data_IF_175971003038
#
_entry.id   IF_175971003038
#
_cell.length_a   1.000
_cell.length_b   1.000
_cell.length_c   1.000
_cell.angle_alpha   90.00
_cell.angle_beta   90.00
_cell.angle_gamma   90.00
#
_symmetry.space_group_name_H-M   'P 1'
#
loop_
_entity.id
_entity.type
_entity.pdbx_description
1 polymer ?
#
# COMPACT_ATOMS: atom_id res chain seq x y z
N UNK A 1 -16.64 -25.90 10.56
CA UNK A 1 -17.13 -25.74 9.21
C UNK A 1 -18.41 -24.36 9.08
N UNK A 2 -18.73 -23.32 8.43
CA UNK A 2 -18.14 -23.08 7.10
C UNK A 2 -17.41 -21.68 7.38
N UNK A 3 -15.99 -21.53 6.53
CA UNK A 3 -15.84 -22.06 5.07
C UNK A 3 -16.06 -20.80 4.08
N UNK A 4 -15.03 -20.19 4.09
CA UNK A 4 -14.67 -18.66 2.98
C UNK A 4 -14.74 -19.24 1.82
N UNK A 5 -15.19 -18.56 0.78
CA UNK A 5 -15.00 -18.95 -0.34
C UNK A 5 -15.48 -17.49 -1.21
N UNK A 6 -14.86 -17.44 -1.89
CA UNK A 6 -14.34 -16.21 -3.33
C UNK A 6 -14.61 -17.14 -4.52
N UNK A 7 -14.50 -16.10 -6.22
CA UNK A 7 -13.81 -16.43 -7.41
C UNK A 7 -14.88 -15.86 -8.16
N UNK A 8 -14.24 -15.21 -9.90
CA UNK A 8 -13.13 -16.02 -10.74
C UNK A 8 -12.54 -15.10 -11.57
N UNK A 9 -11.62 -15.04 -12.51
CA UNK A 9 -11.19 -14.88 -13.63
C UNK A 9 -10.60 -16.20 -14.29
N UNK A 10 -10.78 -16.56 -15.36
CA UNK A 10 -11.69 -16.19 -16.70
C UNK A 10 -10.87 -15.46 -18.18
N UNK A 11 -9.43 -15.40 -17.95
CA UNK A 11 -8.82 -15.59 -19.23
C UNK A 11 -7.09 -15.93 -19.05
N UNK A 12 -6.77 -16.41 -18.28
CA UNK A 12 -5.65 -17.14 -17.81
C UNK A 12 -6.21 -18.77 -18.20
N UNK A 13 -7.85 -18.44 -18.52
CA UNK A 13 -8.52 -19.96 -18.43
C UNK A 13 -8.93 -20.11 -20.12
N UNK A 14 -8.21 -20.55 -20.96
CA UNK A 14 -8.63 -20.40 -22.69
C UNK A 14 -7.58 -21.03 -22.65
N UNK A 15 -6.52 -22.49 -22.39
CA UNK A 15 -5.97 -23.49 -22.57
C UNK A 15 -5.72 -24.79 -21.97
N UNK A 16 -6.58 -25.37 -20.92
CA UNK A 16 -6.51 -26.28 -20.53
C UNK A 16 -7.79 -27.08 -20.23
N UNK A 17 -7.83 -28.07 -21.09
CA UNK A 17 -8.85 -29.12 -20.51
C UNK A 17 -9.00 -29.80 -19.08
N UNK A 18 -9.50 -29.26 -18.14
CA UNK A 18 -9.91 -29.50 -16.87
C UNK A 18 -11.56 -29.94 -16.29
N UNK A 19 -11.39 -30.92 -15.51
CA UNK A 19 -12.96 -31.36 -15.27
C UNK A 19 -13.90 -30.39 -14.63
N UNK A 20 -13.18 -30.32 -13.75
CA UNK A 20 -13.89 -29.49 -12.50
C UNK A 20 -13.57 -28.14 -11.75
N UNK A 21 -14.30 -27.65 -11.54
CA UNK A 21 -14.57 -26.02 -10.78
C UNK A 21 -16.00 -25.95 -9.73
N UNK A 22 -15.79 -24.78 -9.27
CA UNK A 22 -17.10 -25.08 -8.20
C UNK A 22 -17.28 -22.97 -8.16
N UNK A 23 -18.48 -22.36 -8.53
CA UNK A 23 -18.81 -21.27 -8.52
C UNK A 23 -20.71 -21.79 -8.14
N UNK A 24 -20.82 -21.14 -6.90
CA UNK A 24 -22.48 -21.38 -6.68
C UNK A 24 -23.41 -20.23 -6.52
N UNK A 25 -24.52 -20.23 -7.23
CA UNK A 25 -25.71 -19.41 -7.43
C UNK A 25 -26.29 -19.21 -6.02
N UNK A 26 -27.05 -17.96 -6.02
CA UNK A 26 -27.87 -18.12 -4.50
C UNK A 26 -28.70 -19.13 -4.38
N UNK A 27 -29.54 -20.07 -4.91
CA UNK A 27 -29.49 -21.03 -4.31
C UNK A 27 -28.73 -22.42 -4.14
N UNK A 28 -27.79 -22.14 -4.24
CA UNK A 28 -26.66 -23.07 -4.14
C UNK A 28 -25.64 -24.53 -5.10
N UNK A 29 -26.22 -23.80 -6.25
CA UNK A 29 -25.87 -24.64 -7.24
C UNK A 29 -24.61 -23.88 -8.67
N UNK A 30 -24.37 -25.44 -8.51
CA UNK A 30 -23.02 -25.63 -9.15
C UNK A 30 -22.44 -25.22 -10.58
N UNK A 31 -21.39 -24.18 -10.84
CA UNK A 31 -20.93 -23.87 -12.05
C UNK A 31 -19.57 -24.61 -12.18
N UNK A 32 -19.07 -24.72 -13.11
CA UNK A 32 -17.53 -25.84 -13.72
C UNK A 32 -16.24 -24.73 -13.87
N UNK A 33 -15.50 -24.29 -13.57
CA UNK A 33 -14.32 -23.43 -14.11
C UNK A 33 -13.53 -22.41 -13.10
N UNK A 34 -13.35 -22.31 -11.90
CA UNK A 34 -12.74 -21.43 -10.87
C UNK A 34 -11.79 -21.48 -9.86
N UNK A 35 -10.81 -22.17 -10.18
CA UNK A 35 -9.50 -21.85 -9.32
C UNK A 35 -8.85 -20.99 -8.73
N UNK A 36 -8.21 -20.33 -10.27
CA UNK A 36 -7.11 -19.64 -9.93
C UNK A 36 -7.63 -18.50 -8.95
N UNK A 37 -8.32 -17.59 -8.65
CA UNK A 37 -8.52 -16.77 -7.89
C UNK A 37 -9.11 -16.51 -6.78
N UNK A 38 -9.44 -18.07 -5.74
CA UNK A 38 -9.37 -18.49 -4.63
C UNK A 38 -7.22 -17.89 -4.04
N UNK A 39 -6.71 -18.03 -4.77
CA UNK A 39 -5.36 -17.97 -3.67
C UNK A 39 -5.15 -16.21 -4.71
N UNK A 40 -6.05 -15.79 -4.84
CA UNK A 40 -5.81 -14.19 -5.56
C UNK A 40 -6.39 -13.25 -4.40
N UNK A 41 -7.63 -14.02 -4.47
CA UNK A 41 -8.65 -13.00 -2.93
C UNK A 41 -7.78 -13.59 -1.70
N UNK A 42 -7.27 -15.12 -1.28
CA UNK A 42 -6.80 -15.06 -0.14
C UNK A 42 -5.56 -14.75 0.25
N UNK A 43 -4.35 -14.26 -0.66
CA UNK A 43 -3.82 -13.42 -0.78
C UNK A 43 -3.74 -11.64 -0.05
N UNK A 44 -4.75 -11.46 -0.49
CA UNK A 44 -5.56 -9.55 -0.85
C UNK A 44 -6.38 -10.28 0.82
N UNK A 45 -6.70 -10.87 1.06
CA UNK A 45 -8.08 -10.91 2.42
C UNK A 45 -6.38 -11.36 3.77
N UNK A 46 -5.64 -12.28 3.47
CA UNK A 46 -4.55 -11.96 4.58
C UNK A 46 -3.70 -10.85 5.08
N UNK A 47 -3.57 -10.10 3.73
CA UNK A 47 -3.06 -8.86 3.87
C UNK A 47 -4.55 -7.67 4.48
N UNK A 48 -5.29 -7.35 4.00
CA UNK A 48 -6.53 -6.81 5.04
C UNK A 48 -6.60 -7.36 6.55
N UNK A 49 -6.59 -8.99 7.01
CA UNK A 49 -6.62 -9.24 8.31
C UNK A 49 -5.23 -8.58 8.96
N UNK A 50 -4.22 -8.29 8.01
CA UNK A 50 -2.87 -8.07 9.29
C UNK A 50 -2.97 -6.37 9.03
N UNK A 51 -3.68 -5.78 8.54
CA UNK A 51 -3.72 -4.31 8.10
C UNK A 51 -5.14 -4.03 9.25
N UNK A 52 -6.10 -5.37 9.49
CA UNK A 52 -6.97 -5.06 10.48
C UNK A 52 -6.73 -5.19 11.80
N UNK A 53 -5.54 -6.12 12.52
CA UNK A 53 -4.64 -6.43 13.59
C UNK A 53 -3.89 -4.89 13.83
N UNK A 54 -3.75 -4.17 13.11
CA UNK A 54 -2.70 -3.25 13.52
C UNK A 54 -3.37 -1.55 13.76
N UNK A 55 -4.90 -1.92 12.62
CA UNK A 55 -5.94 -0.57 13.53
C UNK A 55 -6.40 -0.44 14.82
N UNK A 56 -6.58 0.67 15.13
CA UNK A 56 -7.03 0.66 17.02
C UNK A 56 -8.57 0.05 17.11
N UNK A 57 -8.94 -0.14 15.83
CA UNK A 57 -10.47 -0.61 16.29
C UNK A 57 -10.54 -1.79 16.14
N UNK A 58 -10.59 -2.71 17.43
CA UNK A 58 -9.90 -4.25 16.97
C UNK A 58 -11.00 -4.79 17.28
N UNK A 59 -12.45 -4.53 17.45
CA UNK A 59 -13.52 -4.52 17.91
C UNK A 59 -14.47 -5.12 16.98
N UNK A 60 -14.22 -4.97 15.59
CA UNK A 60 -14.98 -5.13 14.51
C UNK A 60 -14.86 -6.54 13.67
N UNK A 61 -15.51 -7.01 13.17
CA UNK A 61 -15.44 -7.79 12.15
C UNK A 61 -14.26 -7.70 11.21
N UNK A 62 -13.42 -8.27 10.40
CA UNK A 62 -13.24 -7.78 9.30
C UNK A 62 -13.97 -7.53 8.04
N UNK A 63 -15.06 -7.94 7.79
CA UNK A 63 -16.32 -7.30 6.91
C UNK A 63 -16.41 -5.96 7.04
N UNK A 64 -17.28 -5.78 8.36
CA UNK A 64 -17.56 -4.18 8.89
C UNK A 64 -16.02 -3.47 8.91
N UNK A 65 -15.31 -4.06 8.72
CA UNK A 65 -14.02 -3.03 8.61
C UNK A 65 -13.42 -3.14 7.20
N UNK A 66 -13.78 -3.78 6.21
CA UNK A 66 -13.55 -3.91 4.68
C UNK A 66 -14.61 -2.95 4.48
N UNK A 67 -15.67 -2.98 4.92
CA UNK A 67 -17.14 -1.99 4.27
C UNK A 67 -16.72 -0.25 4.55
N UNK A 68 -16.51 -0.10 6.12
CA UNK A 68 -15.81 0.91 6.49
C UNK A 68 -14.63 1.67 6.04
N UNK A 69 -14.24 0.91 5.09
CA UNK A 69 -13.10 1.14 4.18
C UNK A 69 -13.52 1.68 3.10
N UNK A 70 -14.44 0.89 2.38
CA UNK A 70 -15.25 1.46 1.45
C UNK A 70 -15.55 2.67 1.54
N UNK A 71 -16.57 2.75 2.46
CA UNK A 71 -17.43 4.05 2.60
C UNK A 71 -16.09 5.76 2.80
N UNK A 72 -15.11 4.79 3.23
CA UNK A 72 -13.96 5.83 3.39
C UNK A 72 -13.36 6.94 2.50
N UNK A 73 -13.35 5.49 1.53
CA UNK A 73 -12.86 6.07 0.12
C UNK A 73 -13.83 6.89 -0.66
N UNK A 74 -15.37 5.93 -0.96
CA UNK A 74 -16.02 7.26 -1.60
C UNK A 74 -16.58 8.03 -0.85
N UNK A 75 -16.36 8.38 0.38
CA UNK A 75 -16.43 10.16 1.30
C UNK A 75 -15.68 10.34 0.73
N UNK A 76 -13.90 10.35 0.56
CA UNK A 76 -13.19 11.08 0.25
C UNK A 76 -12.75 11.50 -1.26
N UNK A 77 -13.30 10.41 -2.13
CA UNK A 77 -13.88 10.92 -3.68
C UNK A 77 -14.62 11.91 -3.74
N UNK A 78 -15.77 11.85 -3.52
CA UNK A 78 -17.17 12.73 -3.20
C UNK A 78 -16.51 13.55 -2.70
N UNK A 79 -15.99 14.05 -1.62
CA UNK A 79 -15.31 15.26 -1.09
C UNK A 79 -14.21 15.76 -1.76
N UNK A 80 -13.81 15.01 -2.54
CA UNK A 80 -12.89 15.59 -3.38
C UNK A 80 -13.19 16.26 -5.26
N UNK A 81 -14.31 15.42 -4.98
CA UNK A 81 -14.78 16.31 -6.44
C UNK A 81 -15.32 17.10 -5.89
N UNK A 82 -16.10 17.70 -5.04
CA UNK A 82 -16.69 18.69 -4.67
C UNK A 82 -15.82 20.04 -4.34
N UNK A 83 -14.76 19.57 -3.48
CA UNK A 83 -14.18 20.39 -3.68
C UNK A 83 -13.26 20.82 -4.75
N UNK A 84 -12.72 20.12 -5.56
CA UNK A 84 -12.19 20.32 -6.94
C UNK A 84 -13.27 21.05 -7.72
N UNK A 85 -14.58 21.12 -7.57
CA UNK A 85 -15.97 21.78 -8.61
C UNK A 85 -15.77 23.58 -8.01
N UNK A 86 -15.49 23.41 -6.83
CA UNK A 86 -15.06 25.31 -6.54
C UNK A 86 -13.97 25.36 -7.17
N UNK A 87 -13.08 25.06 -7.70
CA UNK A 87 -11.65 25.91 -8.67
C UNK A 87 -12.52 25.97 -10.22
N UNK A 88 -12.83 26.91 -10.28
CA UNK A 88 -13.56 27.75 -11.43
C UNK A 88 -13.13 27.16 -12.41
N UNK A 89 -11.56 26.19 -12.87
CA UNK A 89 -10.91 26.11 -13.98
C UNK A 89 -10.73 24.40 -14.57
N UNK A 90 -11.00 23.44 -13.05
CA UNK A 90 -11.66 22.44 -13.13
C UNK A 90 -12.68 21.77 -13.56
N UNK A 91 -12.25 20.74 -15.29
CA UNK A 91 -13.11 20.18 -15.62
C UNK A 91 -12.82 18.86 -16.13
N UNK A 92 -13.96 18.05 -15.79
CA UNK A 92 -14.14 16.78 -15.97
C UNK A 92 -15.07 16.57 -17.47
N UNK A 93 -14.01 16.27 -18.61
CA UNK A 93 -14.78 15.92 -19.89
C UNK A 93 -14.68 13.99 -19.96
N UNK A 94 -15.81 13.96 -20.46
CA UNK A 94 -16.51 12.34 -20.31
C UNK A 94 -16.18 11.80 -22.06
N UNK A 95 -16.49 10.81 -22.54
CA UNK A 95 -15.87 10.46 -23.70
C UNK A 95 -17.04 10.62 -24.74
N UNK A 96 -18.54 11.06 -24.18
CA UNK A 96 -19.04 11.23 -25.27
C UNK A 96 -19.42 12.95 -25.66
N UNK A 97 -18.44 13.60 -24.79
CA UNK A 97 -18.13 15.15 -24.80
C UNK A 97 -19.20 15.52 -24.04
N UNK A 98 -19.78 15.65 -23.09
CA UNK A 98 -20.46 15.78 -21.50
C UNK A 98 -18.84 16.62 -20.53
N UNK A 99 -19.29 17.28 -20.81
CA UNK A 99 -18.02 18.39 -19.21
C UNK A 99 -19.05 19.21 -18.43
N UNK A 100 -18.22 18.91 -17.62
CA UNK A 100 -18.81 19.19 -15.92
C UNK A 100 -17.68 19.78 -15.10
N UNK A 101 -18.25 21.06 -14.65
CA UNK A 101 -17.51 21.93 -13.98
C UNK A 101 -18.35 22.51 -12.66
N UNK A 102 -18.16 23.29 -11.63
CA UNK A 102 -18.62 24.23 -10.71
C UNK A 102 -19.70 23.37 -10.50
N UNK A 103 -21.29 24.41 -10.17
CA UNK A 103 -22.14 23.63 -9.51
C UNK A 103 -22.74 21.74 -10.67
N UNK A 104 -22.54 22.10 -11.72
CA UNK A 104 -22.40 20.77 -12.56
C UNK A 104 -22.29 19.48 -11.81
N UNK A 105 -20.61 19.79 -11.38
CA UNK A 105 -19.83 19.01 -11.11
C UNK A 105 -20.85 18.60 -9.21
N UNK A 106 -20.88 19.64 -8.67
CA UNK A 106 -22.02 18.93 -7.78
C UNK A 106 -23.13 18.10 -7.36
N UNK A 107 -24.20 19.33 -8.48
CA UNK A 107 -25.27 18.07 -8.97
C UNK A 107 -24.91 16.89 -9.54
N UNK A 108 -23.92 16.64 -10.00
CA UNK A 108 -23.55 15.16 -10.47
C UNK A 108 -23.02 14.64 -9.52
N UNK A 109 -22.02 14.68 -8.52
CA UNK A 109 -21.83 13.82 -7.44
C UNK A 109 -22.79 13.80 -6.56
N UNK A 110 -23.85 14.36 -6.52
CA UNK A 110 -25.02 14.58 -4.96
C UNK A 110 -26.08 13.31 -6.01
N UNK A 111 -25.82 13.18 -7.51
CA UNK A 111 -26.93 12.13 -7.96
C UNK A 111 -26.27 11.36 -8.35
N UNK A 112 -24.78 11.00 -8.71
CA UNK A 112 -24.31 9.93 -9.40
C UNK A 112 -24.31 8.22 -8.43
N UNK A 113 -24.53 7.40 -8.64
CA UNK A 113 -24.04 5.91 -8.31
C UNK A 113 -22.77 5.48 -7.43
N UNK A 114 -22.99 5.02 -6.12
CA UNK A 114 -21.32 4.66 -5.72
C UNK A 114 -20.15 4.05 -6.41
N UNK A 115 -20.84 3.47 -7.50
CA UNK A 115 -20.00 2.85 -9.30
C UNK A 115 -19.45 4.56 -9.56
N UNK A 116 -20.04 5.54 -10.12
CA UNK A 116 -19.37 6.52 -10.65
C UNK A 116 -18.70 7.30 -10.15
N UNK A 117 -18.94 7.35 -8.31
CA UNK A 117 -18.32 8.62 -7.67
C UNK A 117 -17.02 7.34 -8.05
N UNK A 118 -16.68 6.26 -7.45
CA UNK A 118 -15.36 5.27 -7.40
C UNK A 118 -14.72 5.18 -8.89
N UNK A 119 -15.38 5.14 -9.96
CA UNK A 119 -14.78 5.05 -11.08
C UNK A 119 -13.93 6.86 -11.26
N UNK A 120 -14.77 7.93 -11.20
CA UNK A 120 -14.39 9.24 -11.11
C UNK A 120 -13.24 9.51 -10.57
N UNK A 121 -13.55 8.88 -9.42
CA UNK A 121 -12.51 9.37 -7.83
C UNK A 121 -11.29 8.73 -8.34
N UNK A 122 -11.13 7.51 -8.97
CA UNK A 122 -10.19 6.95 -9.25
C UNK A 122 -9.30 7.38 -10.30
N UNK A 123 -10.36 7.95 -11.65
CA UNK A 123 -9.36 8.53 -12.68
C UNK A 123 -8.75 10.14 -12.19
N UNK A 124 -9.81 10.86 -11.65
CA UNK A 124 -9.04 12.22 -10.90
C UNK A 124 -7.78 11.77 -10.21
N UNK A 125 -8.10 11.37 -9.08
CA UNK A 125 -6.64 10.55 -8.27
C UNK A 125 -5.52 10.38 -9.16
N UNK A 126 -5.46 9.64 -10.11
CA UNK A 126 -4.71 9.29 -11.21
C UNK A 126 -3.97 10.06 -12.12
N UNK A 127 -5.36 11.23 -12.80
CA UNK A 127 -4.53 12.54 -13.41
C UNK A 127 -3.75 13.69 -12.24
N UNK A 128 -4.22 13.69 -10.97
CA UNK A 128 -3.41 14.63 -9.45
C UNK A 128 -2.35 14.09 -9.84
N UNK A 129 -2.16 12.54 -9.73
CA UNK A 129 -0.42 12.36 -9.92
C UNK A 129 0.13 12.48 -10.66
N UNK A 130 -0.29 11.96 -12.13
CA UNK A 130 0.31 12.15 -13.30
C UNK A 130 0.67 13.09 -14.03
N UNK A 131 -0.26 14.83 -13.75
CA UNK A 131 -0.23 15.82 -13.64
C UNK A 131 0.66 16.53 -12.74
N UNK A 132 0.38 16.48 -11.40
CA UNK A 132 0.57 17.47 -10.88
C UNK A 132 1.11 16.73 -9.60
N UNK A 133 1.81 15.81 -9.91
CA UNK A 133 3.17 14.80 -8.53
C UNK A 133 1.92 14.58 -7.15
N UNK A 134 0.45 15.21 -7.19
CA UNK A 134 -0.51 14.71 -6.37
C UNK A 134 -0.84 13.52 -5.60
N UNK A 135 -0.26 12.85 -4.40
CA UNK A 135 -0.56 11.21 -4.47
C UNK A 135 -1.12 11.45 -3.15
N UNK A 136 -2.61 11.28 -3.37
CA UNK A 136 -3.92 10.97 -1.99
C UNK A 136 -4.18 9.91 -2.14
N UNK A 137 -3.92 9.67 -0.37
CA UNK A 137 -3.90 8.49 0.12
C UNK A 137 -4.95 8.47 1.66
N UNK A 138 -6.45 7.65 1.58
CA UNK A 138 -6.85 7.52 2.69
C UNK A 138 -6.46 7.43 4.11
N UNK A 139 -5.47 6.21 4.08
CA UNK A 139 -5.36 5.28 4.96
C UNK A 139 -4.23 4.31 4.73
N UNK A 140 -3.98 3.39 3.70
CA UNK A 140 -2.70 2.83 3.40
C UNK A 140 -2.67 2.31 1.80
N UNK A 141 -1.87 2.78 1.15
CA UNK A 141 -1.49 2.72 -0.29
C UNK A 141 -2.13 0.62 -0.54
N UNK A 142 -1.24 -0.11 -0.55
CA UNK A 142 -1.78 -1.16 -0.70
C UNK A 142 -3.44 -1.73 -0.02
N UNK A 143 -3.56 -1.36 1.34
CA UNK A 143 -5.04 -1.60 2.15
C UNK A 143 -6.02 -0.65 0.99
N UNK A 144 -5.69 0.10 0.33
CA UNK A 144 -7.14 0.94 -0.84
C UNK A 144 -6.85 0.01 -1.64
N UNK A 145 -6.27 -0.53 -2.34
CA UNK A 145 -5.65 -1.55 -3.38
C UNK A 145 -6.70 -2.78 -3.23
N UNK A 146 -6.02 -3.15 -1.86
CA UNK A 146 -7.17 -4.32 -1.49
C UNK A 146 -8.34 -4.53 -0.88
N UNK A 147 -9.20 -3.03 -0.83
CA UNK A 147 -10.39 -2.78 -0.21
C UNK A 147 -11.53 -2.94 -1.51
N UNK A 148 -10.78 -1.88 -3.02
CA UNK A 148 -10.74 -2.19 -3.94
C UNK A 148 -11.16 -3.15 -4.83
N UNK A 149 -10.59 -3.96 -4.22
CA UNK A 149 -10.53 -5.92 -4.98
C UNK A 149 -11.74 -6.33 -4.88
N UNK A 150 -12.38 -6.82 -3.09
CA UNK A 150 -13.49 -7.08 -2.74
C UNK A 150 -14.60 -5.95 -3.48
N UNK A 151 -14.27 -4.42 -3.41
CA UNK A 151 -15.47 -3.67 -3.91
C UNK A 151 -15.95 -4.41 -5.25
N UNK A 152 -14.96 -4.05 -6.38
CA UNK A 152 -15.06 -4.74 -7.78
C UNK A 152 -15.28 -6.16 -7.63
N UNK A 153 -15.35 -7.07 -6.89
CA UNK A 153 -15.74 -8.88 -6.83
C UNK A 153 -17.21 -8.49 -6.39
N UNK A 154 -17.37 -7.52 -5.37
CA UNK A 154 -18.56 -7.99 -4.52
C UNK A 154 -20.10 -6.53 -5.63
N UNK A 155 -19.53 -5.61 -6.67
CA UNK A 155 -19.88 -5.33 -7.32
C UNK A 155 -20.37 -5.89 -8.51
N UNK A 156 -20.02 -6.62 -8.70
CA UNK A 156 -19.43 -8.05 -9.60
C UNK A 156 -20.71 -9.35 -9.75
N UNK A 157 -20.77 -9.56 -8.46
CA UNK A 157 -21.36 -10.70 -8.31
C UNK A 157 -23.13 -10.15 -8.10
N UNK A 158 -23.18 -8.79 -7.49
CA UNK A 158 -24.61 -8.44 -7.39
C UNK A 158 -25.26 -7.42 -8.50
N UNK A 159 -24.18 -7.26 -9.72
CA UNK A 159 -25.38 -6.84 -11.14
C UNK A 159 -25.20 -7.96 -12.33
N UNK A 160 -23.84 -8.85 -12.35
CA UNK A 160 -23.39 -9.54 -13.60
C UNK A 160 -23.60 -11.09 -13.56
N UNK A 161 -23.25 -11.48 -12.55
CA UNK A 161 -23.30 -12.96 -12.50
C UNK A 161 -24.40 -14.06 -12.56
N UNK A 162 -25.53 -13.10 -12.59
CA UNK A 162 -27.00 -13.86 -12.91
C UNK A 162 -27.33 -13.90 -14.06
N UNK A 163 -27.05 -13.06 -14.67
CA UNK A 163 -27.92 -12.33 -15.91
C UNK A 163 -27.08 -12.61 -17.54
N UNK A 164 -26.35 -12.38 -17.79
CA UNK A 164 -25.55 -12.01 -19.02
C UNK A 164 -24.02 -12.21 -19.51
N UNK A 165 -23.46 -12.26 -20.48
CA UNK A 165 -22.99 -12.55 -21.11
C UNK A 165 -21.19 -12.62 -21.02
N UNK A 166 -20.46 -13.79 -21.39
CA UNK A 166 -19.12 -13.81 -20.76
C UNK A 166 -18.04 -12.50 -21.16
N UNK A 167 -18.33 -11.72 -21.79
CA UNK A 167 -17.28 -10.74 -21.81
C UNK A 167 -17.35 -9.64 -20.58
N UNK A 168 -18.57 -9.27 -20.98
CA UNK A 168 -18.29 -8.44 -19.37
C UNK A 168 -17.93 -9.12 -17.98
N UNK A 169 -17.88 -10.13 -18.00
CA UNK A 169 -17.40 -10.94 -16.97
C UNK A 169 -15.53 -10.60 -17.04
N UNK A 170 -14.79 -10.59 -17.71
CA UNK A 170 -13.37 -10.22 -18.19
C UNK A 170 -12.80 -8.94 -17.74
N UNK A 171 -13.88 -8.22 -18.54
CA UNK A 171 -13.14 -6.45 -18.09
C UNK A 171 -13.03 -6.27 -16.09
N UNK A 172 -14.22 -7.08 -15.55
CA UNK A 172 -14.09 -6.95 -14.07
C UNK A 172 -12.96 -7.41 -13.73
N UNK A 173 -12.41 -8.38 -14.17
CA UNK A 173 -11.34 -9.23 -13.56
C UNK A 173 -9.93 -8.82 -13.89
N UNK A 174 -9.86 -8.21 -14.61
CA UNK A 174 -8.57 -7.29 -15.11
C UNK A 174 -8.25 -6.22 -13.63
N UNK A 175 -9.58 -5.17 -13.81
CA UNK A 175 -9.74 -4.94 -13.15
C UNK A 175 -9.07 -5.22 -11.34
N UNK A 176 -9.98 -6.34 -11.31
CA UNK A 176 -9.62 -6.83 -10.08
C UNK A 176 -7.91 -7.68 -9.78
N UNK A 177 -7.50 -8.07 -11.03
CA UNK A 177 -6.11 -8.07 -11.15
C UNK A 177 -4.94 -6.98 -10.80
N UNK A 178 -5.61 -6.22 -11.68
CA UNK A 178 -4.86 -4.73 -11.62
C UNK A 178 -4.59 -4.12 -10.10
N UNK A 179 -5.95 -4.19 -9.44
CA UNK A 179 -5.80 -4.11 -8.19
C UNK A 179 -4.96 -4.82 -6.87
N UNK A 180 -5.06 -6.65 -7.32
CA UNK A 180 -3.97 -6.94 -6.57
C UNK A 180 -2.12 -6.80 -7.10
N UNK A 181 -1.89 -6.59 -8.04
CA UNK A 181 -0.80 -6.09 -8.72
C UNK A 181 -0.15 -5.14 -7.98
N UNK A 182 -1.14 -3.76 -8.43
CA UNK A 182 -0.93 -2.49 -7.38
C UNK A 182 -0.76 -2.78 -5.93
N UNK A 183 -1.27 -3.63 -4.92
CA UNK A 183 -1.05 -4.40 -3.97
C UNK A 183 0.05 -4.56 -3.70
N UNK A 184 0.62 -5.38 -4.55
CA UNK A 184 2.12 -6.33 -4.27
C UNK A 184 2.80 -5.54 -4.61
N UNK A 185 2.88 -4.71 -5.63
CA UNK A 185 3.67 -3.67 -6.26
C UNK A 185 4.20 -2.47 -5.10
N UNK A 186 3.36 -2.50 -4.15
CA UNK A 186 3.85 -1.47 -2.83
C UNK A 186 4.41 -2.26 -1.49
N UNK A 187 3.93 -3.24 -1.41
CA UNK A 187 3.97 -4.16 -0.33
C UNK A 187 5.56 -4.65 -0.35
N UNK A 188 6.14 -4.73 -1.87
CA UNK A 188 7.49 -5.27 -2.19
C UNK A 188 8.16 -4.14 -2.29
N UNK A 189 7.62 -2.61 -2.97
CA UNK A 189 8.55 -1.40 -2.81
C UNK A 189 8.77 -1.41 -1.59
N UNK A 190 8.08 -1.40 -0.13
CA UNK A 190 8.13 -0.83 1.19
C UNK A 190 8.75 -1.98 1.66
N UNK A 191 9.06 -3.16 1.23
CA UNK A 191 9.94 -4.27 1.72
C UNK A 191 11.55 -4.27 1.54
N UNK A 192 11.06 -4.03 0.04
CA UNK A 192 13.13 -3.12 -0.21
C UNK A 192 13.46 -2.39 -0.06
N UNK A 193 12.77 -1.26 0.53
CA UNK A 193 13.12 -0.04 1.45
C UNK A 193 13.09 -0.07 2.58
N UNK A 194 12.83 -1.13 3.66
CA UNK A 194 12.60 -1.54 5.01
C UNK A 194 14.58 -2.46 4.87
N UNK A 195 13.92 -3.25 3.75
CA UNK A 195 15.81 -3.91 4.06
C UNK A 195 16.73 -2.88 3.51
N UNK A 196 16.86 -2.02 2.66
CA UNK A 196 17.86 -1.39 2.21
C UNK A 196 18.03 -0.07 3.48
N UNK A 197 16.95 0.08 4.30
CA UNK A 197 17.12 0.61 5.36
C UNK A 197 18.04 0.17 6.40
N UNK A 198 17.59 -1.01 6.41
CA UNK A 198 18.43 -1.94 7.71
C UNK A 198 19.78 -2.12 7.16
N UNK A 199 20.07 -2.46 5.81
CA UNK A 199 21.65 -2.59 5.30
C UNK A 199 22.36 -0.91 5.57
N UNK A 200 21.62 0.48 5.11
CA UNK A 200 22.33 1.36 5.40
C UNK A 200 22.87 1.57 7.22
N UNK A 201 21.84 1.17 8.17
CA UNK A 201 22.24 1.21 9.55
C UNK A 201 23.28 0.22 9.63
N UNK A 202 23.01 -1.04 9.42
CA UNK A 202 24.02 -2.02 9.63
C UNK A 202 25.31 -1.40 9.14
N UNK A 203 26.03 -1.23 8.16
CA UNK A 203 27.17 -0.10 7.21
C UNK A 203 27.49 1.06 8.19
N UNK A 204 26.69 2.12 8.47
CA UNK A 204 26.53 2.64 9.82
C UNK A 204 27.40 2.49 10.37
N UNK A 205 26.86 1.45 11.42
CA UNK A 205 27.38 0.94 12.64
C UNK A 205 28.53 0.04 12.42
N UNK A 206 29.02 -0.59 11.23
CA UNK A 206 30.23 -1.00 10.71
C UNK A 206 31.55 -0.22 11.21
N UNK A 207 31.02 1.17 10.40
CA UNK A 207 31.79 1.99 10.07
C UNK A 207 32.41 2.77 11.40
N UNK A 208 30.98 3.23 12.06
CA UNK A 208 31.38 4.03 13.50
C UNK A 208 32.26 2.84 14.21
N UNK A 209 32.18 1.28 14.72
CA UNK A 209 32.66 0.42 15.28
C UNK A 209 34.30 0.52 14.73
N UNK A 210 34.36 0.33 13.18
CA UNK A 210 35.40 0.72 12.58
C UNK A 210 36.39 1.77 12.94
N UNK A 211 36.12 2.69 13.20
CA UNK A 211 36.25 4.35 13.91
C UNK A 211 36.59 3.82 15.27
N UNK A 212 35.89 3.36 16.11
CA UNK A 212 35.89 3.23 17.42
C UNK A 212 37.16 2.27 17.60
N UNK A 213 37.70 1.24 17.06
CA UNK A 213 38.48 0.64 16.58
C UNK A 213 39.84 1.29 16.37
N UNK A 214 39.89 1.80 15.57
CA UNK A 214 41.45 2.63 15.23
C UNK A 214 41.12 4.16 16.19
N UNK A 215 40.73 4.55 16.93
CA UNK A 215 40.34 5.72 18.07
C UNK A 215 40.87 4.96 19.36
N UNK A 216 40.78 3.58 19.69
CA UNK A 216 41.27 2.96 20.90
C UNK A 216 42.57 1.87 20.70
N UNK A 217 43.14 1.82 19.22
CA UNK A 217 44.22 1.49 18.52
C UNK A 217 44.94 2.48 19.34
N UNK A 218 44.85 3.85 18.56
CA UNK A 218 45.61 5.20 18.28
C UNK A 218 45.92 5.33 19.66
N UNK A 219 45.12 5.53 20.90
CA UNK A 219 44.98 5.54 21.68
C UNK A 219 45.78 5.02 22.78
N UNK A 220 45.78 3.47 22.32
CA UNK A 220 46.82 2.17 23.09
C UNK A 220 48.18 2.44 22.57
N UNK A 221 48.30 2.47 21.65
CA UNK A 221 50.09 2.88 20.88
C UNK A 221 50.61 4.03 21.72
N UNK A 222 50.02 5.41 22.01
CA UNK A 222 50.47 6.82 22.09
C UNK A 222 49.88 7.29 23.55
N UNK A 223 49.34 6.41 24.27
CA UNK A 223 48.99 6.41 25.51
C UNK A 223 49.89 7.36 26.27
N UNK A 224 50.57 7.13 26.31
CA UNK A 224 52.03 8.43 27.13
C UNK A 224 52.38 10.08 26.56
N UNK A 225 51.27 9.81 25.54
CA UNK A 225 51.62 11.68 24.60
C UNK A 225 50.50 12.07 24.92
N UNK A 226 49.40 11.58 26.08
CA UNK A 226 48.14 12.42 25.91
C UNK A 226 48.06 12.73 27.38
N UNK A 227 47.55 14.02 28.04
CA UNK A 227 47.89 14.93 29.14
C UNK A 227 46.58 14.02 29.88
N UNK A 228 45.53 13.89 29.11
CA UNK A 228 44.30 13.24 29.39
C UNK A 228 43.47 12.64 28.84
N UNK A 229 42.37 11.91 29.24
CA UNK A 229 41.56 11.27 28.34
C UNK A 229 40.79 12.39 26.90
N UNK A 230 40.41 13.91 27.79
CA UNK A 230 39.77 15.34 27.26
C UNK A 230 41.26 15.71 25.84
N UNK A 231 42.52 15.13 26.57
CA UNK A 231 43.35 15.95 25.37
C UNK A 231 43.63 15.20 24.75
N UNK A 232 43.56 13.51 24.65
CA UNK A 232 43.34 12.34 23.34
C UNK A 232 42.23 12.78 22.84
N UNK A 233 41.40 12.61 23.34
CA UNK A 233 40.15 13.45 22.52
C UNK A 233 39.79 14.48 21.11
N UNK A 234 40.36 15.35 21.68
CA UNK A 234 41.23 16.55 20.85
C UNK A 234 42.09 16.59 19.91
N UNK A 235 42.83 15.20 20.14
CA UNK A 235 43.84 15.21 19.30
C UNK A 235 43.22 14.45 18.17
N UNK A 236 42.45 13.11 18.70
CA UNK A 236 42.28 12.12 17.85
C UNK A 236 41.04 12.64 16.75
N UNK A 237 40.25 13.72 17.42
CA UNK A 237 38.72 14.52 16.63
C UNK A 237 39.35 14.95 15.31
N UNK A 238 41.09 15.30 15.18
CA UNK A 238 41.57 15.71 13.68
C UNK A 238 42.15 14.59 12.97
N UNK A 239 41.90 13.47 13.18
CA UNK A 239 42.69 12.32 12.50
C UNK A 239 42.02 11.03 12.02
N UNK A 240 40.47 11.24 12.86
CA UNK A 240 39.25 10.09 12.80
C UNK A 240 38.20 11.72 13.03
N UNK A 241 37.03 11.37 11.76
CA UNK A 241 36.35 12.47 11.39
C UNK A 241 35.15 11.91 12.48
N UNK A 242 35.21 11.66 13.92
CA UNK A 242 34.62 11.95 14.86
C UNK A 242 34.58 12.85 15.90
N UNK A 243 33.07 13.32 16.69
CA UNK A 243 32.89 14.08 17.67
C UNK A 243 34.56 13.56 18.92
N UNK A 244 34.79 14.97 19.39
CA UNK A 244 35.84 15.04 20.65
C UNK A 244 34.95 13.77 22.25
N UNK A 245 33.87 14.56 22.06
CA UNK A 245 32.70 13.92 23.26
C UNK A 245 32.39 12.41 22.88
N UNK A 246 32.33 12.37 21.43
CA UNK A 246 31.91 10.55 21.25
C UNK A 246 33.24 9.85 21.69
N UNK A 247 34.43 10.21 21.17
CA UNK A 247 35.67 9.87 21.60
C UNK A 247 36.17 9.90 22.87
N UNK A 248 36.03 10.76 23.56
CA UNK A 248 36.13 10.64 25.23
C UNK A 248 35.73 9.06 25.82
N UNK A 249 33.90 9.55 25.24
CA UNK A 249 32.84 8.07 25.66
C UNK A 249 33.10 6.97 25.72
N UNK A 250 33.84 6.77 24.20
CA UNK A 250 34.96 5.46 23.69
C UNK A 250 35.94 5.04 25.05
N UNK A 251 37.01 6.10 24.83
CA UNK A 251 37.94 5.70 25.55
C UNK A 251 37.76 5.35 27.06
N UNK A 252 36.86 6.17 27.73
CA UNK A 252 35.71 6.24 29.22
C UNK A 252 35.17 4.15 29.11
N UNK A 253 34.69 4.15 28.05
CA UNK A 253 34.07 2.79 28.68
C UNK A 253 35.32 1.62 28.43
N UNK A 254 36.38 1.81 27.36
CA UNK A 254 37.34 0.66 26.90
C UNK A 254 37.83 0.45 28.25
N UNK A 255 38.24 1.86 29.25
CA UNK A 255 39.12 1.96 30.45
C UNK A 255 38.32 1.36 31.84
N UNK A 256 36.89 1.17 31.41
CA UNK A 256 36.19 0.59 32.33
C UNK A 256 35.85 -1.09 32.34
N UNK A 257 36.55 -1.61 31.47
CA UNK A 257 36.23 -3.10 31.45
C UNK A 257 37.71 -3.65 31.48
#
# INVERSE_FOLDING_TARGET
MENFTLNIDIDAMYKVESPDGLVLDREGKGFIQTESIYNVGLEVYEHLKDLHREDFNKNSSINEFVEGKIDLIIELYSSLLVKLSEINNFVISFPDGKELSGSALIEYVDSSSLEDIVHIGQCVIKGLADEMDVNVIPWHRSGIHAVMFFWEVNRSFNQYFQYHEPSSMLEILNDCWLHREKMNNVIFAETRRKESAKKAAKNRHAETDSMKEEILKIYGERKAEYKSVADASRKLSRVVPVTDRTIDKWIRQSNKS
#
